data_IF_171141012250
#
_entry.id   IF_171141012250
#
_cell.length_a   1.000
_cell.length_b   1.000
_cell.length_c   1.000
_cell.angle_alpha   90.00
_cell.angle_beta   90.00
_cell.angle_gamma   90.00
#
_symmetry.space_group_name_H-M   'P 1'
#
loop_
_entity.id
_entity.type
_entity.pdbx_description
1 polymer ?
#
# COMPACT_ATOMS: atom_id res chain seq x y z
N UNK A 1 -1.94 8.76 24.02
CA UNK A 1 -0.91 8.78 22.89
C UNK A 1 -0.15 6.89 22.63
N UNK A 2 0.11 6.66 23.86
CA UNK A 2 0.96 5.63 23.52
C UNK A 2 0.11 4.21 23.26
N UNK A 3 -0.87 4.15 23.37
CA UNK A 3 -2.13 2.86 22.52
C UNK A 3 -2.05 3.29 20.99
N UNK A 4 -2.45 4.38 20.33
CA UNK A 4 -2.32 4.95 19.30
C UNK A 4 -1.01 4.28 18.76
N UNK A 5 0.20 4.56 19.37
CA UNK A 5 1.49 4.00 18.61
C UNK A 5 1.66 3.04 18.28
N UNK A 6 1.14 2.00 19.93
CA UNK A 6 1.32 0.77 19.98
C UNK A 6 0.18 0.14 18.66
N UNK A 7 -0.87 0.70 18.01
CA UNK A 7 -1.60 0.18 17.37
C UNK A 7 -0.96 0.14 16.13
N UNK A 8 -0.16 1.70 15.60
CA UNK A 8 0.25 1.77 14.82
C UNK A 8 1.52 0.97 14.15
N UNK A 9 2.49 0.65 15.33
CA UNK A 9 3.75 -0.56 15.59
C UNK A 9 3.16 -1.20 14.71
N UNK A 10 2.05 -1.96 15.48
CA UNK A 10 1.64 -3.68 15.17
C UNK A 10 0.71 -3.60 13.77
N UNK A 11 0.11 -2.79 13.71
CA UNK A 11 -0.12 -2.32 12.14
C UNK A 11 0.91 -2.01 10.63
N UNK A 12 1.31 -1.71 11.33
CA UNK A 12 2.57 -1.69 9.82
C UNK A 12 3.53 -2.83 10.58
N UNK A 13 3.58 -3.46 11.61
CA UNK A 13 4.83 -5.19 11.51
C UNK A 13 3.62 -6.16 10.77
N UNK A 14 2.51 -5.96 10.94
CA UNK A 14 2.11 -7.08 10.57
C UNK A 14 2.49 -7.17 8.74
N UNK A 15 2.20 -6.20 7.89
CA UNK A 15 2.23 -6.36 6.65
C UNK A 15 1.15 -6.95 5.96
N UNK A 16 1.01 -7.99 5.18
CA UNK A 16 -0.20 -8.62 4.76
C UNK A 16 -0.20 -9.59 5.79
N UNK A 17 -2.07 -9.22 6.41
CA UNK A 17 -2.53 -10.04 7.69
C UNK A 17 -2.38 -11.31 6.95
N UNK A 18 -2.35 -12.47 8.54
CA UNK A 18 -2.47 -13.80 8.14
C UNK A 18 -3.65 -14.42 7.33
N UNK A 19 -4.89 -13.91 8.13
CA UNK A 19 -6.07 -14.24 7.95
C UNK A 19 -6.82 -13.02 7.07
N UNK A 20 -8.12 -12.65 5.99
CA UNK A 20 -8.65 -12.38 4.94
C UNK A 20 -9.19 -11.48 5.96
N UNK A 21 -8.90 -9.77 5.92
CA UNK A 21 -9.37 -8.86 6.77
C UNK A 21 -10.97 -8.62 6.50
N UNK A 22 -11.87 -8.47 7.17
CA UNK A 22 -13.28 -7.87 7.29
C UNK A 22 -13.47 -6.94 6.01
N UNK A 23 -14.06 -7.25 5.07
CA UNK A 23 -14.65 -5.73 3.89
C UNK A 23 -14.94 -4.99 4.57
N UNK A 24 -13.88 -3.57 4.10
CA UNK A 24 -14.55 -2.33 4.31
C UNK A 24 -15.41 -1.57 3.46
N UNK A 25 -16.33 -0.76 3.91
CA UNK A 25 -17.26 -0.14 3.89
C UNK A 25 -17.04 1.21 2.76
N UNK A 26 -17.39 1.45 2.09
CA UNK A 26 -17.03 3.03 1.29
C UNK A 26 -16.90 3.81 2.67
N UNK A 27 -16.30 4.88 2.47
CA UNK A 27 -16.30 5.91 3.70
C UNK A 27 -16.70 6.86 3.19
N UNK A 28 -18.15 7.71 3.25
CA UNK A 28 -18.58 8.69 2.16
C UNK A 28 -18.15 10.26 2.98
N UNK A 29 -17.68 10.43 4.19
CA UNK A 29 -16.50 11.54 4.20
C UNK A 29 -15.29 11.61 3.78
N UNK A 30 -14.87 11.22 2.80
CA UNK A 30 -13.77 11.57 2.15
C UNK A 30 -14.05 11.50 0.38
N UNK A 31 -13.44 12.15 -0.20
CA UNK A 31 -13.67 11.84 -1.54
C UNK A 31 -12.79 10.55 -2.58
N UNK A 32 -13.69 10.36 -3.24
CA UNK A 32 -13.27 8.56 -4.23
C UNK A 32 -13.07 9.18 -5.57
N UNK A 33 -11.93 8.28 -5.90
CA UNK A 33 -12.13 8.39 -7.87
C UNK A 33 -13.25 7.62 -8.01
N UNK A 34 -13.07 8.40 -9.81
CA UNK A 34 -14.20 8.20 -9.97
C UNK A 34 -14.49 6.98 -10.72
N UNK A 35 -15.58 5.98 -10.84
CA UNK A 35 -15.31 4.51 -11.72
C UNK A 35 -14.75 4.70 -13.34
N UNK A 36 -13.82 3.88 -13.51
CA UNK A 36 -12.98 4.15 -14.84
C UNK A 36 -12.88 2.75 -15.46
N UNK A 37 -13.94 2.01 -15.54
CA UNK A 37 -13.69 0.99 -16.40
C UNK A 37 -13.16 0.87 -17.63
N UNK A 38 -11.98 -0.40 -17.54
CA UNK A 38 -10.93 -1.04 -18.48
C UNK A 38 -11.78 -1.82 -19.55
N UNK A 39 -11.37 -1.49 -20.41
CA UNK A 39 -12.31 -2.79 -21.80
C UNK A 39 -10.68 -3.68 -21.59
N UNK A 40 -10.38 -4.52 -21.02
CA UNK A 40 -9.66 -5.85 -20.99
C UNK A 40 -9.94 -6.60 -21.90
N UNK A 41 -9.12 -7.73 -22.31
CA UNK A 41 -9.46 -9.16 -23.01
C UNK A 41 -10.04 -10.07 -22.12
N UNK A 42 -10.27 -11.14 -21.94
CA UNK A 42 -10.80 -12.53 -21.28
C UNK A 42 -9.19 -12.85 -20.27
N UNK A 43 -8.19 -12.55 -21.71
CA UNK A 43 -6.50 -13.10 -20.62
C UNK A 43 -6.14 -11.90 -20.17
N UNK A 44 -6.69 -10.73 -20.50
CA UNK A 44 -5.47 -9.70 -19.74
C UNK A 44 -6.50 -9.69 -18.44
N UNK A 45 -7.89 -9.68 -18.17
CA UNK A 45 -8.58 -9.61 -17.44
C UNK A 45 -8.19 -10.75 -16.35
N UNK A 46 -7.76 -11.75 -16.75
CA UNK A 46 -7.38 -13.13 -15.88
C UNK A 46 -5.91 -12.83 -15.45
N UNK A 47 -4.82 -12.26 -16.12
CA UNK A 47 -3.82 -11.90 -15.41
C UNK A 47 -3.33 -10.80 -14.75
N UNK A 48 -4.36 -9.63 -14.86
CA UNK A 48 -4.75 -8.72 -14.17
C UNK A 48 -4.74 -9.51 -12.64
N UNK A 49 -6.07 -10.23 -12.66
CA UNK A 49 -6.33 -11.32 -10.91
C UNK A 49 -4.77 -11.98 -10.56
N UNK A 50 -4.41 -12.28 -11.31
CA UNK A 50 -3.22 -13.61 -11.24
C UNK A 50 -1.81 -12.54 -10.45
N UNK A 51 -1.58 -11.28 -11.35
CA UNK A 51 -0.62 -10.19 -10.44
C UNK A 51 -1.05 -9.88 -9.75
N UNK A 52 -2.82 -9.64 -9.39
CA UNK A 52 -3.10 -9.11 -8.15
C UNK A 52 -2.43 -9.76 -6.85
N UNK A 53 -3.02 -11.38 -7.00
CA UNK A 53 -3.37 -12.51 -6.04
C UNK A 53 -2.10 -12.63 -5.31
N UNK A 54 -0.46 -12.63 -6.21
CA UNK A 54 0.34 -12.90 -6.08
C UNK A 54 0.95 -12.35 -4.49
N UNK A 55 0.57 -11.09 -4.14
CA UNK A 55 0.55 -10.29 -2.91
C UNK A 55 0.00 -10.93 -1.37
N UNK A 56 -0.31 -12.14 -2.08
CA UNK A 56 -1.65 -12.67 -0.83
C UNK A 56 -1.42 -14.02 -0.68
N UNK A 57 -1.56 -15.05 0.33
CA UNK A 57 -1.26 -16.08 0.80
C UNK A 57 -2.84 -16.98 -0.29
N UNK A 58 -2.20 -17.85 -0.73
CA UNK A 58 -3.29 -18.97 -1.33
C UNK A 58 -4.44 -19.21 -0.64
N UNK A 59 -4.73 -19.14 0.43
CA UNK A 59 -5.45 -19.14 1.68
C UNK A 59 -6.42 -17.95 1.37
N UNK A 60 -6.07 -17.21 0.93
CA UNK A 60 -7.19 -15.51 0.46
C UNK A 60 -8.02 -15.55 -0.75
N UNK A 61 -7.15 -16.46 -1.59
CA UNK A 61 -7.45 -16.54 -3.26
C UNK A 61 -8.77 -16.66 -3.53
N UNK A 62 -9.54 -17.44 -3.14
CA UNK A 62 -10.52 -18.15 -3.47
C UNK A 62 -11.70 -17.01 -2.58
N UNK A 63 -11.72 -16.53 -1.76
CA UNK A 63 -11.76 -15.13 -0.81
C UNK A 63 -12.43 -13.92 -1.69
N UNK A 64 -11.31 -14.13 -2.23
CA UNK A 64 -10.76 -12.12 -2.89
C UNK A 64 -11.27 -11.58 -3.95
N UNK A 65 -11.02 -13.65 -5.24
CA UNK A 65 -10.93 -13.14 -6.05
C UNK A 65 -11.98 -12.60 -6.87
N UNK A 66 -13.24 -12.81 -6.80
CA UNK A 66 -14.68 -12.50 -6.67
C UNK A 66 -14.26 -10.38 -6.91
N UNK A 67 -14.29 -10.38 -5.73
CA UNK A 67 -13.73 -8.69 -5.18
C UNK A 67 -13.30 -8.26 -5.69
N UNK A 68 -11.96 -8.71 -6.21
CA UNK A 68 -10.88 -7.92 -7.24
C UNK A 68 -11.15 -7.64 -8.64
N UNK A 69 -12.19 -8.68 -9.24
CA UNK A 69 -12.80 -8.83 -10.42
C UNK A 69 -13.99 -7.45 -10.02
N UNK A 70 -15.02 -7.50 -9.75
CA UNK A 70 -15.42 -6.33 -9.15
C UNK A 70 -14.65 -5.02 -9.63
N UNK A 71 -13.61 -5.13 -8.15
CA UNK A 71 -13.03 -3.52 -8.62
C UNK A 71 -12.48 -3.90 -9.87
N UNK A 72 -11.76 -4.70 -10.26
CA UNK A 72 -11.25 -4.30 -11.77
C UNK A 72 -12.20 -4.25 -13.04
N UNK A 73 -13.82 -4.66 -12.52
CA UNK A 73 -14.97 -4.09 -13.73
C UNK A 73 -15.05 -2.62 -13.63
N UNK A 74 -15.00 -2.42 -12.20
CA UNK A 74 -15.89 -0.71 -12.30
C UNK A 74 -14.45 -0.05 -11.62
N UNK A 75 -13.09 -0.25 -11.20
CA UNK A 75 -12.29 0.91 -11.37
C UNK A 75 -11.34 1.09 -12.47
N UNK A 76 -11.61 -0.43 -13.45
CA UNK A 76 -10.53 -0.39 -14.34
C UNK A 76 -8.82 -1.27 -13.50
N UNK A 77 -9.26 -1.15 -12.09
CA UNK A 77 -7.38 -1.47 -11.40
C UNK A 77 -8.08 -2.24 -10.30
N UNK A 78 -7.43 -2.92 -9.74
CA UNK A 78 -7.38 -4.04 -8.63
C UNK A 78 -6.94 -3.16 -7.07
N UNK A 79 -7.48 -2.33 -6.20
CA UNK A 79 -6.96 -1.69 -5.21
C UNK A 79 -6.98 -2.25 -3.65
N UNK A 80 -7.53 -3.36 -4.11
CA UNK A 80 -7.29 -4.55 -2.64
C UNK A 80 -8.27 -3.76 -1.69
N UNK A 81 -9.25 -2.60 -1.54
CA UNK A 81 -9.70 -2.25 -0.21
C UNK A 81 -9.89 -2.86 1.08
N UNK A 82 -9.99 -4.17 1.06
CA UNK A 82 -10.00 -4.89 2.52
C UNK A 82 -8.85 -4.68 2.89
N UNK A 83 -7.78 -4.53 2.37
CA UNK A 83 -6.35 -4.40 2.55
C UNK A 83 -6.30 -3.54 3.15
N UNK A 84 -6.66 -1.97 2.98
CA UNK A 84 -6.46 -0.78 3.72
C UNK A 84 -6.22 -0.62 5.11
N UNK A 85 -5.00 -0.20 6.25
CA UNK A 85 -4.86 -0.57 7.22
C UNK A 85 -6.72 1.15 8.01
N UNK A 86 -7.54 0.36 8.62
CA UNK A 86 -8.36 0.94 9.28
C UNK A 86 -7.96 1.00 10.96
N UNK A 87 -7.18 0.38 11.65
CA UNK A 87 -7.04 0.59 13.26
C UNK A 87 -6.42 1.37 13.43
N UNK A 88 -5.83 2.56 12.88
CA UNK A 88 -5.38 3.59 12.81
C UNK A 88 -5.32 4.78 11.91
N UNK A 89 -5.79 6.05 12.15
CA UNK A 89 -6.17 7.04 10.98
C UNK A 89 -4.60 6.97 10.13
N UNK A 90 -4.64 7.51 9.24
CA UNK A 90 -4.09 7.30 7.84
C UNK A 90 -3.29 8.95 7.87
N UNK A 91 -2.39 8.94 8.44
CA UNK A 91 -1.99 10.38 8.70
C UNK A 91 -0.36 10.73 8.45
N UNK A 92 0.82 11.40 8.85
CA UNK A 92 1.96 11.43 8.98
C UNK A 92 1.83 11.44 10.78
N UNK A 93 2.87 10.85 11.41
CA UNK A 93 3.18 10.59 13.23
C UNK A 93 4.26 11.06 13.53
N UNK A 94 4.60 11.76 15.16
CA UNK A 94 5.83 11.10 15.08
C UNK A 94 7.28 9.97 14.81
N UNK A 95 8.39 11.04 14.45
CA UNK A 95 9.37 9.70 14.06
C UNK A 95 9.12 8.17 15.09
N UNK A 96 9.54 8.83 15.96
CA UNK A 96 9.42 7.93 17.42
C UNK A 96 8.34 6.97 17.31
N UNK A 97 7.06 7.02 16.67
CA UNK A 97 5.86 6.40 16.79
C UNK A 97 6.12 5.07 16.10
N UNK A 98 7.05 5.32 14.87
CA UNK A 98 7.03 3.88 13.84
C UNK A 98 8.36 3.02 14.46
N UNK A 99 7.72 1.72 14.47
CA UNK A 99 8.49 0.62 13.98
C UNK A 99 9.57 0.48 13.61
N UNK A 100 10.60 1.62 13.02
CA UNK A 100 11.58 1.55 12.26
C UNK A 100 13.19 1.34 12.71
N UNK A 101 13.75 0.88 12.29
CA UNK A 101 15.32 0.20 12.87
C UNK A 101 15.75 1.45 12.78
N UNK A 102 15.88 2.43 11.42
CA UNK A 102 16.28 3.69 11.03
C UNK A 102 15.68 4.60 10.81
N UNK A 103 16.61 5.67 11.64
CA UNK A 103 15.77 7.25 11.39
C UNK A 103 15.25 7.71 10.05
N UNK A 104 15.91 6.82 8.89
CA UNK A 104 16.01 7.08 7.57
C UNK A 104 14.35 6.97 7.24
N UNK A 105 14.21 5.68 7.33
CA UNK A 105 12.92 4.38 7.25
C UNK A 105 12.45 4.90 8.02
N UNK A 106 11.97 5.43 8.98
CA UNK A 106 10.87 6.04 10.07
C UNK A 106 9.97 7.64 8.92
N UNK A 107 11.75 8.06 8.55
CA UNK A 107 11.07 9.54 7.79
C UNK A 107 10.47 9.58 6.40
N UNK A 108 10.75 7.89 5.78
CA UNK A 108 10.11 7.78 4.69
C UNK A 108 8.94 7.40 4.88
N UNK A 109 8.54 6.37 6.00
CA UNK A 109 7.33 5.65 6.35
C UNK A 109 6.38 7.53 6.50
N UNK A 110 6.75 8.10 7.23
CA UNK A 110 6.14 8.95 7.88
C UNK A 110 5.18 9.94 6.45
N UNK A 111 6.65 10.34 5.50
CA UNK A 111 6.37 10.87 3.99
C UNK A 111 4.88 9.88 3.36
N UNK A 112 5.36 9.01 3.49
CA UNK A 112 3.95 7.76 2.66
C UNK A 112 2.95 8.12 3.47
N UNK A 113 2.62 8.20 4.63
CA UNK A 113 1.16 8.53 5.23
C UNK A 113 0.83 9.60 5.52
N UNK A 114 1.85 10.86 5.14
CA UNK A 114 1.50 12.23 4.88
C UNK A 114 0.88 11.94 3.49
N UNK A 115 1.42 11.84 2.02
CA UNK A 115 0.63 11.34 1.01
C UNK A 115 -0.58 10.62 0.74
N UNK A 116 -0.62 10.12 2.02
CA UNK A 116 -2.03 9.03 1.81
C UNK A 116 -3.09 9.50 2.82
N UNK A 117 -3.03 10.75 3.51
CA UNK A 117 -3.94 11.12 4.47
C UNK A 117 -5.31 12.06 4.03
N UNK A 118 -6.48 11.91 4.50
CA UNK A 118 -7.42 12.30 4.11
C UNK A 118 -7.53 13.72 3.80
N UNK A 119 -6.36 14.75 4.46
CA UNK A 119 -6.44 15.62 4.69
C UNK A 119 -5.67 16.33 3.53
N UNK A 120 -5.21 15.29 2.49
CA UNK A 120 -3.76 16.07 1.83
C UNK A 120 -4.38 15.02 0.81
N UNK A 121 -4.74 13.64 0.72
CA UNK A 121 -4.74 13.38 -0.62
C UNK A 121 -5.89 13.33 -1.31
N UNK A 122 -5.82 13.52 -2.74
CA UNK A 122 -7.55 13.67 -3.50
C UNK A 122 -8.53 12.57 -3.21
N UNK A 123 -7.78 11.03 -3.26
CA UNK A 123 -8.54 10.32 -3.18
C UNK A 123 -7.93 9.27 -2.06
N UNK A 124 -8.04 9.47 -1.24
CA UNK A 124 -6.77 8.82 0.23
C UNK A 124 -7.20 7.13 0.10
N UNK A 125 -8.27 6.67 0.06
CA UNK A 125 -8.89 5.43 0.05
C UNK A 125 -8.61 4.33 -1.64
N UNK A 126 -8.16 5.31 -2.51
CA UNK A 126 -7.54 4.88 -4.10
C UNK A 126 -6.07 4.91 -4.51
N UNK A 127 -5.37 5.14 -2.67
CA UNK A 127 -3.85 5.70 -2.99
C UNK A 127 -3.35 6.72 -4.03
N UNK A 128 -4.38 8.34 -4.17
CA UNK A 128 -3.87 8.82 -5.20
C UNK A 128 -4.07 10.03 -4.09
N UNK A 129 -2.62 10.51 -4.41
CA UNK A 129 -2.43 12.23 -3.88
C UNK A 129 -3.06 13.24 -4.39
N UNK A 130 -2.98 13.57 -5.94
CA UNK A 130 -3.55 13.99 -6.96
C UNK A 130 -3.82 13.96 -8.05
N UNK A 131 -3.62 14.90 -8.92
CA UNK A 131 -3.54 14.92 -10.64
C UNK A 131 -5.01 13.49 -10.97
N UNK A 132 -5.67 13.52 -10.54
CA UNK A 132 -7.03 12.37 -10.65
C UNK A 132 -6.14 10.69 -10.69
N UNK A 133 -5.05 10.80 -10.75
CA UNK A 133 -4.43 9.33 -11.24
C UNK A 133 -2.96 9.40 -10.37
N UNK A 134 -2.58 10.07 -9.91
CA UNK A 134 -1.05 10.27 -9.19
C UNK A 134 -1.00 9.44 -7.98
N UNK A 135 -0.69 8.43 -8.12
CA UNK A 135 -0.87 7.55 -7.20
C UNK A 135 0.32 6.77 -6.66
N UNK A 136 0.37 7.06 -4.94
CA UNK A 136 1.63 6.40 -4.31
C UNK A 136 1.97 5.35 -4.14
N UNK A 137 1.01 3.79 -4.41
CA UNK A 137 1.25 2.75 -4.91
C UNK A 137 0.01 2.25 -5.66
N UNK A 138 -0.27 1.52 -6.22
CA UNK A 138 -1.32 0.22 -7.41
C UNK A 138 -2.48 -0.06 -6.74
N UNK A 139 -2.13 -0.67 -5.37
CA UNK A 139 -2.88 -0.99 -4.46
C UNK A 139 -2.72 -1.24 -2.74
N UNK A 140 -3.32 -1.68 -1.92
CA UNK A 140 -3.14 -1.97 -0.42
C UNK A 140 -1.94 -2.75 0.19
N UNK A 141 -2.39 -3.99 -0.71
CA UNK A 141 -0.95 -5.00 -0.73
C UNK A 141 0.38 -4.40 -0.70
N UNK A 142 0.73 -3.62 -1.81
CA UNK A 142 1.97 -3.13 -1.98
C UNK A 142 2.19 -1.85 -1.15
N UNK A 143 1.05 -1.26 -0.54
CA UNK A 143 1.78 -0.41 0.76
C UNK A 143 2.21 -1.47 1.90
N UNK A 144 1.34 -2.01 2.53
CA UNK A 144 1.72 -2.64 3.78
C UNK A 144 2.93 -3.32 3.55
N UNK A 145 3.23 -4.04 2.28
CA UNK A 145 4.70 -4.76 2.46
C UNK A 145 5.61 -3.25 2.38
N UNK A 146 5.69 -2.39 1.58
CA UNK A 146 6.53 -1.35 2.09
C UNK A 146 6.34 -0.90 3.07
N UNK A 147 5.53 -0.68 3.70
CA UNK A 147 5.99 -0.32 5.32
C UNK A 147 6.41 -1.42 6.25
N UNK A 148 5.90 -2.74 5.97
CA UNK A 148 6.72 -3.85 6.29
C UNK A 148 7.85 -3.72 6.27
N UNK A 149 8.51 -3.35 5.36
CA UNK A 149 10.01 -3.57 4.47
C UNK A 149 10.99 -2.58 5.49
N UNK A 150 10.21 -1.52 5.55
CA UNK A 150 11.00 0.07 5.42
C UNK A 150 11.10 -0.03 7.45
N UNK A 151 9.90 -1.04 8.28
CA UNK A 151 10.06 -1.13 9.38
C UNK A 151 10.97 -2.19 9.75
N UNK A 152 11.77 -2.90 8.89
CA UNK A 152 12.56 -4.25 9.29
C UNK A 152 14.11 -3.96 8.66
N UNK A 153 13.75 -2.93 7.51
CA UNK A 153 15.31 -3.11 7.17
C UNK A 153 16.44 -2.34 7.95
N UNK A 154 17.85 -2.77 7.29
CA UNK A 154 19.00 -1.72 8.09
C UNK A 154 19.27 -0.61 7.65
N UNK A 155 20.37 0.04 7.66
CA UNK A 155 21.32 1.22 6.95
C UNK A 155 21.92 0.50 5.57
N UNK A 156 22.16 -0.88 5.83
CA UNK A 156 22.68 -1.80 4.92
C UNK A 156 22.26 -2.14 3.81
N UNK A 157 20.74 -1.54 3.82
CA UNK A 157 19.69 -2.30 3.08
C UNK A 157 19.18 -0.96 1.92
N UNK A 158 18.71 -1.74 0.77
CA UNK A 158 18.20 -0.23 0.04
C UNK A 158 16.83 -1.43 -0.72
N UNK A 159 15.29 -0.43 -0.86
CA UNK A 159 14.24 -0.89 -1.16
C UNK A 159 13.94 -0.44 -2.54
N UNK A 160 14.30 -1.01 -3.55
CA UNK A 160 13.75 -0.85 -5.09
C UNK A 160 12.19 -1.07 -4.94
N UNK A 161 11.81 0.50 -5.75
CA UNK A 161 10.13 0.23 -5.64
C UNK A 161 10.00 0.71 -7.22
N UNK A 162 9.21 -0.50 -7.69
CA UNK A 162 8.96 -0.37 -8.83
C UNK A 162 7.18 -0.36 -9.47
N UNK A 163 6.85 1.03 -9.77
CA UNK A 163 6.04 1.52 -9.87
C UNK A 163 4.79 1.06 -8.42
N UNK A 164 5.51 1.23 -7.39
CA UNK A 164 4.64 0.76 -6.38
C UNK A 164 5.12 -0.40 -6.01
N UNK A 165 5.26 -1.64 -6.83
CA UNK A 165 5.48 -2.33 -5.95
C UNK A 165 6.86 -2.57 -5.15
N UNK A 166 7.11 -2.60 -4.24
CA UNK A 166 8.31 -3.31 -3.34
C UNK A 166 8.82 -4.37 -3.68
N UNK A 167 9.82 -4.66 -4.70
CA UNK A 167 10.65 -5.66 -5.37
C UNK A 167 11.45 -6.79 -4.10
N UNK A 168 11.78 -5.83 -3.04
CA UNK A 168 12.47 -6.81 -1.34
C UNK A 168 13.46 -5.77 -1.11
N UNK A 169 14.07 -6.35 -0.06
CA UNK A 169 15.53 -5.73 0.57
C UNK A 169 16.62 -5.95 0.04
N UNK A 170 17.54 -5.39 -0.22
CA UNK A 170 18.78 -6.08 -1.28
C UNK A 170 20.00 -5.42 -0.45
N UNK A 171 21.04 -5.78 -0.35
CA UNK A 171 21.96 -5.18 0.21
C UNK A 171 22.73 -3.89 -0.43
N UNK A 172 23.15 -3.26 0.52
CA UNK A 172 23.54 -1.81 -0.15
C UNK A 172 24.38 -1.22 1.07
N UNK A 173 25.08 -0.07 0.73
CA UNK A 173 25.86 0.50 1.96
C UNK A 173 25.13 1.32 2.63
N UNK A 174 25.82 1.87 3.74
CA UNK A 174 25.15 2.89 5.19
C UNK A 174 25.37 4.29 4.10
N UNK A 175 25.98 4.71 3.33
CA UNK A 175 25.73 5.90 2.17
C UNK A 175 24.65 5.86 1.15
N UNK A 176 24.26 4.42 0.77
CA UNK A 176 23.01 4.59 -0.22
C UNK A 176 22.00 4.96 -0.08
N UNK A 177 21.29 5.37 -1.09
CA UNK A 177 19.65 5.26 -0.61
C UNK A 177 18.93 4.31 0.36
N UNK A 178 17.95 4.49 1.10
CA UNK A 178 17.10 3.82 1.62
C UNK A 178 16.23 2.73 0.85
N UNK A 179 15.81 3.57 -0.42
CA UNK A 179 14.73 3.65 -0.88
C UNK A 179 14.66 4.32 -2.59
N UNK A 180 15.30 3.16 -3.97
CA UNK A 180 15.33 3.25 -5.25
C UNK A 180 13.54 3.52 -5.49
N UNK A 181 12.92 5.12 -6.25
CA UNK A 181 11.65 4.29 -6.84
C UNK A 181 11.43 5.04 -8.28
N UNK A 182 11.05 4.10 -8.75
CA UNK A 182 10.24 4.52 -10.01
C UNK A 182 9.34 4.19 -10.42
N UNK A 183 8.19 5.40 -11.64
CA UNK A 183 7.17 5.21 -11.61
C UNK A 183 7.12 5.71 -12.95
N UNK A 184 5.88 4.09 -13.65
CA UNK A 184 5.60 4.63 -15.24
C UNK A 184 6.94 4.37 -16.07
N UNK A 185 8.04 4.11 -16.01
CA UNK A 185 9.13 4.28 -16.85
C UNK A 185 8.62 3.15 -17.94
N UNK A 186 8.80 3.49 -19.07
CA UNK A 186 8.49 2.79 -20.25
C UNK A 186 9.56 2.76 -21.34
#
# INVERSE_FOLDING_TARGET
MGDLHAALKASILEGIPKDVPSKVALDPTVDHAPDRPATLSAQQRRLALENALRYLPSSHHDVVAEEFLQELDRYGRIIMHRYRPTAVPMKAYPLDAYPAKTPHAAAIMLMIMNNLDPAVAQFPHELITYGGNGSVFQNWAQYRLAMRYLAVMTDEQCLPMYSGHPLGLFPSSPSGPRVVVTNGMV
#
